data_IF_947499641299
#
_entry.id   IF_947499641299
#
_cell.length_a   1.000
_cell.length_b   1.000
_cell.length_c   1.000
_cell.angle_alpha   90.00
_cell.angle_beta   90.00
_cell.angle_gamma   90.00
#
_symmetry.space_group_name_H-M   'P 1'
#
loop_
_entity.id
_entity.type
_entity.pdbx_description
1 polymer ?
#
# COMPACT_ATOMS: atom_id res chain seq x y z
N UNK A 1 36.63 -46.95 -32.26
CA UNK A 1 35.70 -47.22 -31.04
C UNK A 1 35.40 -46.17 -29.71
N UNK A 2 34.39 -46.34 -29.39
CA UNK A 2 33.19 -45.61 -28.21
C UNK A 2 33.53 -44.00 -28.21
N UNK A 3 32.16 -43.56 -28.92
CA UNK A 3 31.32 -42.34 -28.39
C UNK A 3 31.38 -42.13 -26.73
N UNK A 4 30.38 -41.30 -25.80
CA UNK A 4 30.29 -40.28 -26.71
C UNK A 4 30.07 -38.56 -26.00
N UNK A 5 29.18 -37.63 -26.47
CA UNK A 5 28.19 -36.61 -25.71
C UNK A 5 28.79 -35.35 -24.95
N UNK A 6 27.88 -33.96 -25.35
CA UNK A 6 27.49 -33.31 -24.67
C UNK A 6 27.12 -33.68 -23.18
N UNK A 7 27.31 -32.71 -22.50
CA UNK A 7 26.06 -32.09 -21.44
C UNK A 7 26.90 -31.04 -20.74
N UNK A 8 26.85 -29.61 -21.14
CA UNK A 8 25.85 -28.16 -20.96
C UNK A 8 26.53 -28.00 -19.37
N UNK A 9 26.88 -26.93 -19.84
CA UNK A 9 27.32 -25.66 -18.86
C UNK A 9 25.42 -25.13 -18.42
N UNK A 10 25.25 -25.85 -17.88
CA UNK A 10 24.00 -25.39 -16.65
C UNK A 10 23.90 -23.50 -16.22
N UNK A 11 24.08 -22.53 -17.28
CA UNK A 11 23.99 -21.58 -17.20
C UNK A 11 22.34 -21.05 -16.33
N UNK A 12 23.00 -21.13 -14.31
CA UNK A 12 21.69 -20.80 -13.37
C UNK A 12 21.46 -19.54 -14.02
N UNK A 13 20.51 -19.58 -14.60
CA UNK A 13 19.74 -18.25 -14.60
C UNK A 13 18.77 -18.34 -13.48
N UNK A 14 19.51 -17.04 -12.79
CA UNK A 14 19.49 -16.21 -11.46
C UNK A 14 18.38 -15.46 -12.03
N UNK A 15 16.38 -16.33 -12.28
CA UNK A 15 15.37 -15.63 -12.26
C UNK A 15 15.34 -14.62 -10.77
N UNK A 16 15.63 -13.69 -10.62
CA UNK A 16 15.47 -12.77 -9.58
C UNK A 16 13.84 -12.49 -9.74
N UNK A 17 13.34 -13.37 -8.67
CA UNK A 17 11.93 -13.56 -9.11
C UNK A 17 11.95 -11.86 -8.22
N UNK A 18 11.48 -10.90 -9.33
CA UNK A 18 10.15 -9.83 -8.75
C UNK A 18 9.72 -10.24 -7.98
N UNK A 19 10.14 -10.32 -6.10
CA UNK A 19 8.55 -11.06 -5.58
C UNK A 19 7.82 -9.87 -5.56
N UNK A 20 6.41 -10.12 -6.68
CA UNK A 20 5.62 -9.35 -6.51
C UNK A 20 5.10 -8.83 -4.39
N UNK A 21 5.19 -7.90 -4.19
CA UNK A 21 5.45 -7.47 -2.76
C UNK A 21 3.49 -7.87 -2.05
N UNK A 22 3.50 -8.34 -1.10
CA UNK A 22 1.90 -8.50 -0.96
C UNK A 22 1.48 -7.04 -0.30
N UNK A 23 0.14 -7.01 -1.21
CA UNK A 23 -0.94 -6.59 -0.55
C UNK A 23 -0.88 -5.72 1.01
N UNK A 24 0.01 -4.56 1.55
CA UNK A 24 -0.34 -4.12 2.55
C UNK A 24 -1.66 -3.75 3.09
N UNK A 25 -1.94 -3.42 4.44
CA UNK A 25 -2.57 -2.68 5.07
C UNK A 25 -2.66 -1.50 6.26
N UNK A 26 -3.63 -0.64 5.86
CA UNK A 26 -3.16 0.33 7.10
C UNK A 26 -3.47 0.09 8.14
N UNK A 27 -2.77 0.61 9.30
CA UNK A 27 -2.82 -0.17 10.28
C UNK A 27 -2.92 0.66 11.71
N UNK A 28 -3.19 1.93 11.51
CA UNK A 28 -3.95 2.69 12.19
C UNK A 28 -4.48 4.11 12.32
N UNK A 29 -5.07 5.07 12.41
CA UNK A 29 -5.76 5.87 12.59
C UNK A 29 -5.90 7.19 13.68
N UNK A 30 -6.91 7.93 13.32
CA UNK A 30 -7.35 9.30 13.79
C UNK A 30 -8.06 8.26 14.83
N UNK A 31 -7.44 9.27 16.45
CA UNK A 31 -7.70 9.20 17.49
C UNK A 31 -9.38 10.07 17.51
N UNK A 32 -10.73 9.71 17.79
CA UNK A 32 -11.95 10.08 18.13
C UNK A 32 -12.57 10.31 16.47
N UNK A 33 -11.93 10.37 15.45
CA UNK A 33 -12.43 10.04 14.14
C UNK A 33 -12.79 8.87 13.24
N UNK A 34 -14.11 8.13 13.60
CA UNK A 34 -14.28 7.43 12.66
C UNK A 34 -15.03 7.35 11.52
N UNK A 35 -14.97 6.44 10.46
CA UNK A 35 -15.63 6.48 8.96
C UNK A 35 -16.20 5.10 8.67
N UNK A 36 -17.46 4.95 8.77
CA UNK A 36 -17.95 2.98 8.86
C UNK A 36 -17.60 2.40 9.94
N UNK A 37 -17.45 2.94 11.34
CA UNK A 37 -17.08 2.70 12.70
C UNK A 37 -15.19 1.79 12.78
N UNK A 38 -14.74 2.67 11.83
CA UNK A 38 -13.14 2.23 11.45
C UNK A 38 -12.47 4.00 11.83
N UNK A 39 -10.99 3.63 12.50
CA UNK A 39 -10.53 5.13 12.73
C UNK A 39 -10.16 5.65 11.02
N UNK A 40 -10.45 6.60 11.25
CA UNK A 40 -10.11 7.42 9.70
C UNK A 40 -8.78 7.57 9.50
N UNK A 41 -8.18 7.58 8.67
CA UNK A 41 -6.65 7.09 8.15
C UNK A 41 -6.11 8.57 7.52
N UNK A 42 -4.86 9.15 8.06
CA UNK A 42 -4.43 10.31 7.19
C UNK A 42 -3.06 9.96 7.29
N UNK A 43 -2.59 10.80 6.82
CA UNK A 43 -0.85 11.27 6.63
C UNK A 43 -0.10 11.05 8.10
N UNK A 44 1.06 10.29 7.92
CA UNK A 44 1.88 9.83 8.77
C UNK A 44 0.79 8.63 9.81
N UNK A 45 -0.16 7.91 9.24
CA UNK A 45 -0.71 6.81 10.03
C UNK A 45 0.16 5.93 9.38
N UNK A 46 -0.01 4.75 10.13
CA UNK A 46 0.51 3.64 10.01
C UNK A 46 0.29 2.54 9.13
N UNK A 47 0.92 1.49 8.30
CA UNK A 47 0.68 0.67 7.29
C UNK A 47 1.41 -0.34 7.62
N UNK A 48 1.40 -1.64 6.84
CA UNK A 48 2.59 -2.98 7.39
C UNK A 48 3.73 -2.67 6.30
N UNK A 49 3.78 -1.72 5.79
CA UNK A 49 5.43 -1.72 5.17
C UNK A 49 5.79 -0.68 5.45
N UNK A 50 4.84 0.50 6.11
CA UNK A 50 5.38 2.26 6.16
C UNK A 50 4.50 2.66 6.68
N UNK A 51 4.48 3.88 5.86
CA UNK A 51 3.16 5.00 6.25
C UNK A 51 2.69 5.59 4.89
N UNK A 52 1.51 6.48 5.45
CA UNK A 52 0.88 7.08 4.71
C UNK A 52 1.64 8.46 4.64
N UNK A 53 1.80 8.69 3.07
CA UNK A 53 2.79 10.03 2.76
C UNK A 53 1.91 11.31 2.57
N UNK A 54 1.04 10.83 1.80
CA UNK A 54 0.33 11.67 0.64
C UNK A 54 -0.98 11.03 1.11
N UNK A 55 -1.68 12.34 1.36
CA UNK A 55 -3.29 12.65 1.41
C UNK A 55 -3.93 13.89 0.64
N UNK A 56 -5.44 14.34 0.63
CA UNK A 56 -6.14 14.91 0.41
C UNK A 56 -5.35 16.45 0.24
N UNK A 57 -5.39 17.30 -0.31
CA UNK A 57 -5.62 18.97 -0.14
C UNK A 57 -7.00 19.19 0.22
N UNK A 58 -6.25 20.32 1.47
CA UNK A 58 -7.74 21.11 1.97
C UNK A 58 -8.40 20.29 3.04
N UNK A 59 -8.26 18.76 2.76
CA UNK A 59 -8.56 18.38 4.37
C UNK A 59 -8.17 17.78 5.56
N UNK A 60 -8.06 18.39 6.58
CA UNK A 60 -7.82 17.44 7.59
C UNK A 60 -8.21 17.28 8.75
N UNK A 61 -8.12 16.02 9.24
CA UNK A 61 -8.43 15.40 10.34
C UNK A 61 -7.73 15.22 11.41
N UNK A 62 -7.80 15.83 12.73
CA UNK A 62 -6.79 16.46 13.78
C UNK A 62 -5.75 17.12 13.30
N UNK A 63 -5.22 18.13 12.37
CA UNK A 63 -4.46 18.59 11.96
C UNK A 63 -3.83 18.19 10.48
N UNK A 64 -3.89 16.85 10.24
CA UNK A 64 -3.10 16.01 9.34
C UNK A 64 -4.01 15.94 8.31
N UNK A 65 -3.38 15.72 6.90
CA UNK A 65 -4.28 15.78 5.55
C UNK A 65 -4.88 14.01 5.69
N UNK A 66 -6.40 14.26 5.08
CA UNK A 66 -6.59 13.35 5.22
C UNK A 66 -6.38 12.30 4.05
N UNK A 67 -6.13 10.61 4.24
CA UNK A 67 -6.27 9.78 3.49
C UNK A 67 -7.29 9.05 2.80
N UNK A 68 -6.66 9.41 1.03
CA UNK A 68 -7.92 8.40 0.48
C UNK A 68 -6.94 7.80 -1.03
N UNK A 69 -7.95 7.07 -1.52
CA UNK A 69 -8.09 5.73 -2.40
C UNK A 69 -6.52 6.71 -3.07
N UNK A 70 -5.74 6.17 -3.63
CA UNK A 70 -4.54 6.44 -4.89
C UNK A 70 -3.24 7.20 -4.17
N UNK A 71 -3.37 7.56 -2.77
CA UNK A 71 -2.34 8.59 -1.88
C UNK A 71 -1.07 7.28 -1.41
N UNK A 72 -0.28 8.07 -1.92
CA UNK A 72 0.90 7.67 -1.72
C UNK A 72 1.85 6.86 -0.32
N UNK A 73 2.26 5.89 0.01
CA UNK A 73 3.31 5.09 1.00
C UNK A 73 4.29 5.28 1.18
N UNK A 74 4.77 5.66 2.25
CA UNK A 74 6.77 5.83 2.15
C UNK A 74 7.72 4.92 1.31
N UNK A 75 6.83 4.00 1.05
CA UNK A 75 7.76 2.43 0.70
C UNK A 75 7.06 2.35 -1.21
N UNK A 76 6.96 3.25 -2.00
CA UNK A 76 6.10 3.66 -3.40
C UNK A 76 5.52 2.88 -3.29
N UNK A 77 4.03 2.28 -2.29
CA UNK A 77 3.10 1.66 -2.69
C UNK A 77 1.89 3.33 -2.47
N UNK A 78 0.71 1.96 -3.17
CA UNK A 78 -0.52 3.22 -2.72
C UNK A 78 -1.77 2.51 -1.47
N UNK A 79 -2.30 3.59 -1.33
CA UNK A 79 -3.76 3.17 -0.82
C UNK A 79 -4.90 2.74 -2.13
N UNK A 80 -5.62 1.64 -2.02
CA UNK A 80 -6.13 1.14 -2.56
C UNK A 80 -7.60 0.51 -2.29
N UNK A 81 -8.08 0.80 -1.44
CA UNK A 81 -9.68 0.63 -0.93
C UNK A 81 -9.83 1.66 0.51
N UNK A 82 -11.17 1.95 0.50
CA UNK A 82 -11.28 2.85 1.01
C UNK A 82 -12.87 2.99 1.52
N UNK A 83 -13.54 3.77 1.88
CA UNK A 83 -15.25 3.46 1.93
C UNK A 83 -15.63 3.96 1.33
N UNK A 84 -16.80 2.95 1.29
CA UNK A 84 -18.05 2.96 -0.25
C UNK A 84 -19.20 4.23 0.05
N UNK A 85 -19.40 5.35 1.54
CA UNK A 85 -20.14 5.74 1.36
C UNK A 85 -19.71 7.11 1.70
N UNK A 86 -18.09 7.71 2.08
CA UNK A 86 -17.33 8.80 2.73
C UNK A 86 -16.24 9.09 1.69
N UNK A 87 -16.62 9.86 0.87
CA UNK A 87 -15.53 10.62 -0.09
C UNK A 87 -14.89 11.82 -0.04
N UNK A 88 -13.33 12.03 -0.32
CA UNK A 88 -12.79 13.57 -0.03
C UNK A 88 -12.33 13.52 -1.40
N UNK A 89 -12.88 14.86 -1.72
CA UNK A 89 -12.49 15.38 -3.19
C UNK A 89 -12.67 14.08 -4.46
N UNK A 90 -13.71 13.43 -4.17
CA UNK A 90 -13.96 12.74 -5.09
C UNK A 90 -13.59 11.45 -5.56
N UNK A 91 -12.64 11.17 -4.42
CA UNK A 91 -11.88 9.54 -4.09
C UNK A 91 -12.20 9.29 -2.41
N UNK A 92 -12.18 7.66 -2.35
CA UNK A 92 -13.14 7.23 -1.24
C UNK A 92 -11.94 7.45 -0.43
N UNK A 93 -12.56 7.96 0.63
CA UNK A 93 -11.71 7.79 2.14
C UNK A 93 -11.04 6.43 2.81
N UNK A 94 -9.85 6.68 3.28
CA UNK A 94 -9.14 5.31 3.23
C UNK A 94 -9.51 5.23 4.98
N UNK A 95 -8.90 4.17 5.40
CA UNK A 95 -9.37 4.25 6.79
C UNK A 95 -8.73 2.78 7.45
N UNK A 96 -7.92 2.40 8.77
CA UNK A 96 -7.67 1.42 9.55
C UNK A 96 -8.16 0.48 8.86
N UNK A 97 -7.45 -0.83 8.61
CA UNK A 97 -7.81 -1.80 7.70
C UNK A 97 -8.03 -2.03 6.59
N UNK A 98 -8.03 -0.91 5.77
CA UNK A 98 -8.19 -0.71 4.65
C UNK A 98 -6.18 -1.06 3.43
N UNK A 99 -6.74 -1.57 2.40
CA UNK A 99 -5.83 -2.36 1.81
C UNK A 99 -4.60 -1.26 1.27
N UNK A 100 -3.06 -1.83 1.01
CA UNK A 100 -2.49 -0.38 0.51
C UNK A 100 -2.09 -1.83 -0.81
N UNK A 101 -1.19 -1.59 -1.51
CA UNK A 101 -0.77 -2.15 -2.77
C UNK A 101 0.70 -2.62 -2.56
N UNK A 102 0.73 -3.20 -1.27
CA UNK A 102 2.49 -3.06 -1.08
C UNK A 102 3.22 -2.31 -1.77
N UNK A 103 5.27 -2.38 -1.15
CA UNK A 103 5.89 -1.59 -1.70
C UNK A 103 5.95 -1.70 -2.95
N UNK A 104 7.10 -0.99 -3.93
CA UNK A 104 7.37 -1.06 -5.34
C UNK A 104 9.05 -0.94 -5.57
#
# INVERSE_FOLDING_TARGET
MQKPLLSLVALMTLTVSAAAQQPGKITSGATGVTVDGKPAARVGDTTTDGKIIEGAKGVYINGKPAAVVGGSTECGGKTISGSTGVFINGKPMARAGDSTSGCK
#
